data_IF_631224476973
#
_entry.id   IF_631224476973
#
_cell.length_a   1.000
_cell.length_b   1.000
_cell.length_c   1.000
_cell.angle_alpha   90.00
_cell.angle_beta   90.00
_cell.angle_gamma   90.00
#
_symmetry.space_group_name_H-M   'P 1'
#
loop_
_entity.id
_entity.type
_entity.pdbx_description
1 polymer ?
#
# COMPACT_ATOMS: atom_id res chain seq x y z
N UNK A 1 -17.85 -0.64 -4.43
CA UNK A 1 -17.37 0.87 -3.75
C UNK A 1 -17.08 1.66 -4.84
N UNK A 2 -16.90 3.09 -4.95
CA UNK A 2 -16.38 4.17 -5.73
C UNK A 2 -18.05 4.88 -6.29
N UNK A 3 -19.07 4.53 -5.78
CA UNK A 3 -20.66 5.04 -6.80
C UNK A 3 -20.56 6.29 -6.10
N UNK A 4 -20.70 6.96 -5.20
CA UNK A 4 -20.52 7.93 -4.17
C UNK A 4 -19.56 7.88 -3.37
N UNK A 5 -19.07 9.15 -3.86
CA UNK A 5 -17.38 9.81 -3.30
C UNK A 5 -17.89 11.17 -2.89
N UNK A 6 -19.22 11.45 -2.32
CA UNK A 6 -19.46 12.59 -1.80
C UNK A 6 -19.74 12.58 -0.04
N UNK A 7 -19.22 13.79 0.43
CA UNK A 7 -19.18 13.88 1.84
C UNK A 7 -18.34 14.34 2.41
N UNK A 8 -18.40 14.99 3.56
CA UNK A 8 -17.02 15.50 4.09
C UNK A 8 -15.52 14.92 4.56
N UNK A 9 -14.79 15.01 3.76
CA UNK A 9 -13.53 14.94 4.56
C UNK A 9 -12.70 15.33 5.28
N UNK A 10 -12.24 15.13 6.51
CA UNK A 10 -11.12 15.36 7.34
C UNK A 10 -10.29 14.70 7.58
N UNK A 11 -8.75 15.26 7.76
CA UNK A 11 -7.98 14.49 7.95
C UNK A 11 -7.29 15.33 9.27
N UNK A 12 -6.72 14.42 10.61
CA UNK A 12 -6.27 14.82 12.02
C UNK A 12 -5.03 14.22 12.02
N UNK A 13 -4.35 15.43 12.59
CA UNK A 13 -2.82 14.60 13.06
C UNK A 13 -3.13 15.34 14.23
N UNK A 14 -2.96 13.69 15.19
CA UNK A 14 -2.95 13.97 16.68
C UNK A 14 -1.02 13.59 17.06
N UNK A 15 -0.99 14.11 18.45
CA UNK A 15 0.17 13.92 18.85
C UNK A 15 -0.37 12.98 20.13
N UNK A 16 0.11 11.26 19.91
CA UNK A 16 0.11 10.65 21.40
C UNK A 16 0.90 10.86 22.35
N UNK A 17 1.41 11.76 22.34
CA UNK A 17 2.25 12.12 23.53
C UNK A 17 1.25 13.07 24.33
N UNK A 18 0.70 13.88 23.43
CA UNK A 18 0.02 15.63 24.51
C UNK A 18 -1.36 14.96 23.95
N UNK A 19 -1.70 13.65 23.70
CA UNK A 19 -3.41 13.28 23.44
C UNK A 19 -3.74 14.69 23.20
N UNK A 20 -3.09 15.40 21.84
CA UNK A 20 -4.06 16.77 21.61
C UNK A 20 -3.56 16.29 19.97
N UNK A 21 -4.97 17.63 19.44
CA UNK A 21 -4.87 17.79 18.06
C UNK A 21 -3.88 18.81 17.51
N UNK A 22 -2.87 18.47 16.61
CA UNK A 22 -1.92 19.21 16.25
C UNK A 22 -2.12 19.74 14.75
N UNK A 23 -3.01 19.27 13.99
CA UNK A 23 -4.38 19.88 13.00
C UNK A 23 -5.18 19.20 12.44
N UNK A 24 -6.30 19.83 12.11
CA UNK A 24 -7.54 19.57 11.43
C UNK A 24 -7.44 20.35 10.29
N UNK A 25 -7.02 19.28 9.24
CA UNK A 25 -7.21 19.59 7.85
C UNK A 25 -8.58 19.38 6.89
N UNK A 26 -9.27 20.57 6.04
CA UNK A 26 -10.64 20.24 5.68
C UNK A 26 -10.20 20.03 4.10
N UNK A 27 -10.28 18.56 3.39
CA UNK A 27 -9.81 18.66 2.28
C UNK A 27 -10.82 18.42 1.20
N UNK A 28 -12.38 18.75 1.34
CA UNK A 28 -13.22 19.15 0.51
C UNK A 28 -12.75 20.09 -0.62
N UNK A 29 -12.34 21.73 -0.48
CA UNK A 29 -12.12 22.93 -1.79
C UNK A 29 -11.09 22.02 -2.53
N UNK A 30 -9.93 20.83 -2.00
CA UNK A 30 -9.15 20.05 -2.78
C UNK A 30 -9.37 19.18 -3.59
N UNK A 31 -10.54 18.60 -2.75
CA UNK A 31 -11.20 17.65 -3.84
C UNK A 31 -12.31 18.02 -4.85
N UNK A 32 -13.05 19.42 -5.08
CA UNK A 32 -13.65 19.65 -5.15
C UNK A 32 -13.27 20.58 -6.69
N UNK A 33 -11.94 21.13 -6.46
CA UNK A 33 -11.23 21.98 -7.81
C UNK A 33 -10.87 20.87 -7.94
N UNK A 34 -10.18 19.60 -8.51
CA UNK A 34 -9.82 18.25 -8.64
C UNK A 34 -11.28 17.91 -9.23
N UNK A 35 -12.40 17.79 -8.96
CA UNK A 35 -13.54 17.45 -10.03
C UNK A 35 -13.82 18.11 -10.86
N UNK A 36 -13.64 20.00 -10.75
CA UNK A 36 -13.92 20.86 -11.31
C UNK A 36 -12.99 20.66 -12.92
N UNK A 37 -12.09 20.07 -12.39
CA UNK A 37 -10.72 20.41 -13.65
C UNK A 37 -10.67 19.11 -14.45
N UNK A 38 -11.06 17.94 -13.79
CA UNK A 38 -11.43 16.53 -14.34
C UNK A 38 -12.20 16.11 -15.08
N UNK A 39 -13.49 16.92 -14.12
CA UNK A 39 -15.13 16.21 -14.56
C UNK A 39 -15.29 14.87 -13.94
N UNK A 40 -14.38 14.33 -13.09
CA UNK A 40 -13.84 13.09 -12.09
C UNK A 40 -14.23 13.52 -11.03
N UNK A 41 -14.99 12.83 -10.29
CA UNK A 41 -15.03 12.84 -8.76
C UNK A 41 -14.26 11.80 -7.76
N UNK A 42 -13.28 12.25 -7.10
CA UNK A 42 -12.55 11.45 -6.30
C UNK A 42 -12.49 11.52 -5.06
N UNK A 43 -11.81 10.20 -4.81
CA UNK A 43 -12.14 9.64 -3.17
C UNK A 43 -12.00 8.47 -2.25
N UNK A 44 -12.06 8.12 -1.32
CA UNK A 44 -11.84 6.20 -0.75
C UNK A 44 -10.23 7.00 -0.27
N UNK A 45 -9.55 8.62 0.72
CA UNK A 45 -8.84 8.52 1.33
C UNK A 45 -8.85 7.31 2.68
N UNK A 46 -7.97 6.21 2.37
CA UNK A 46 -8.11 5.19 3.30
C UNK A 46 -7.08 5.18 4.25
N UNK A 47 -5.67 5.50 3.58
CA UNK A 47 -4.58 5.27 3.86
C UNK A 47 -3.77 6.37 4.08
N UNK A 48 -2.74 6.66 4.86
CA UNK A 48 -1.79 7.59 4.48
C UNK A 48 -0.24 7.25 4.96
N UNK A 49 0.79 8.20 4.10
CA UNK A 49 2.09 8.17 4.72
C UNK A 49 2.72 9.42 4.72
N UNK A 50 4.01 9.07 5.69
CA UNK A 50 4.52 11.16 6.17
C UNK A 50 6.07 10.53 5.60
N UNK A 51 6.40 11.82 5.07
CA UNK A 51 7.89 12.09 4.85
C UNK A 51 8.37 12.69 5.89
N UNK A 52 9.79 12.40 5.94
CA UNK A 52 10.79 13.52 6.95
C UNK A 52 10.56 15.00 7.47
N UNK A 53 9.97 15.74 6.84
CA UNK A 53 8.76 16.74 7.00
C UNK A 53 8.02 16.72 6.98
N UNK A 54 7.75 15.62 7.85
CA UNK A 54 6.47 15.65 8.09
C UNK A 54 5.25 16.47 7.44
N UNK A 55 4.77 15.81 6.30
CA UNK A 55 4.36 16.45 5.24
C UNK A 55 3.62 14.84 5.53
N UNK A 56 2.21 14.63 5.09
CA UNK A 56 1.34 13.62 5.61
C UNK A 56 0.88 13.29 3.41
N UNK A 57 0.59 12.05 2.74
CA UNK A 57 0.51 11.64 1.38
C UNK A 57 -0.88 11.08 1.68
N UNK A 58 -1.85 11.46 1.09
CA UNK A 58 -3.25 10.73 1.20
C UNK A 58 -4.21 10.22 -0.49
N UNK A 59 -3.56 8.94 -0.65
CA UNK A 59 -4.06 8.18 -2.03
C UNK A 59 -5.73 8.05 -2.34
N UNK A 60 -6.15 8.82 -3.36
CA UNK A 60 -7.54 8.29 -3.32
C UNK A 60 -7.55 7.11 -3.87
N UNK A 61 -8.02 5.95 -3.34
CA UNK A 61 -8.55 4.33 -3.84
C UNK A 61 -9.68 4.53 -5.03
N UNK A 62 -10.36 5.65 -5.41
CA UNK A 62 -11.03 5.86 -6.44
C UNK A 62 -10.92 7.17 -6.88
N UNK A 63 -10.52 7.44 -8.18
CA UNK A 63 -9.75 8.33 -9.00
C UNK A 63 -8.66 9.08 -8.92
N UNK A 64 -7.41 7.50 -8.63
CA UNK A 64 -6.10 7.67 -8.92
C UNK A 64 -5.56 9.30 -8.76
N UNK A 65 -6.13 9.91 -7.43
CA UNK A 65 -4.85 10.97 -7.33
C UNK A 65 -4.34 10.89 -6.10
N UNK A 66 -3.71 11.68 -5.58
CA UNK A 66 -2.93 11.63 -4.06
C UNK A 66 -2.72 13.30 -3.89
N UNK A 67 -3.73 13.80 -2.48
CA UNK A 67 -3.00 14.85 -1.90
C UNK A 67 -2.15 14.82 -0.89
N UNK A 68 -1.34 16.11 -0.82
CA UNK A 68 -0.43 15.93 0.50
C UNK A 68 -1.10 17.26 1.33
N UNK A 69 -1.24 16.30 2.64
CA UNK A 69 -1.12 18.27 3.58
C UNK A 69 -0.05 18.35 4.06
N UNK A 70 0.28 19.31 3.99
CA UNK A 70 1.77 19.76 4.82
C UNK A 70 1.92 19.89 6.40
N UNK A 71 3.11 20.29 7.01
CA UNK A 71 3.52 19.89 8.55
C UNK A 71 2.51 20.49 9.08
N UNK A 72 1.78 21.99 8.74
CA UNK A 72 0.73 22.99 9.01
C UNK A 72 -0.63 22.89 8.88
N UNK A 73 -0.46 21.19 8.30
CA UNK A 73 -2.32 20.96 8.00
C UNK A 73 -2.63 21.53 7.04
N UNK A 74 -2.36 22.11 5.79
CA UNK A 74 -2.33 22.71 5.01
C UNK A 74 -2.77 21.60 3.21
N UNK A 75 -4.21 21.56 2.59
CA UNK A 75 -3.97 20.35 2.11
C UNK A 75 -3.77 20.77 0.28
N UNK A 76 -2.73 20.36 0.08
CA UNK A 76 -2.70 20.39 -1.55
C UNK A 76 -2.95 19.19 -2.88
N UNK A 77 -2.63 19.65 -3.74
CA UNK A 77 -2.83 18.58 -5.22
C UNK A 77 -1.41 18.22 -4.95
N UNK A 78 -1.21 16.88 -4.68
CA UNK A 78 0.36 16.07 -5.04
C UNK A 78 0.34 15.33 -6.55
N UNK A 79 -0.38 14.30 -7.06
CA UNK A 79 -0.60 13.89 -8.25
C UNK A 79 -1.82 13.91 -8.52
N UNK A 80 -2.16 13.81 -9.31
CA UNK A 80 -3.17 13.85 -10.48
C UNK A 80 -3.13 12.65 -11.68
N UNK A 81 -3.72 12.07 -11.88
CA UNK A 81 -3.87 10.94 -13.28
C UNK A 81 -4.03 12.21 -14.38
N UNK A 82 -3.50 11.52 -15.78
CA UNK A 82 -4.26 11.79 -16.84
C UNK A 82 -5.66 11.76 -16.64
N UNK A 83 -6.18 12.94 -17.04
CA UNK A 83 -8.20 12.45 -17.57
C UNK A 83 -8.95 11.36 -17.63
N UNK A 84 -8.01 10.77 -18.55
CA UNK A 84 -8.41 9.63 -19.85
C UNK A 84 -8.42 8.16 -18.31
N UNK A 85 -7.64 8.67 -17.99
CA UNK A 85 -6.62 7.50 -16.52
C UNK A 85 -7.71 7.26 -15.14
N UNK A 86 -8.31 8.35 -15.07
CA UNK A 86 -9.29 8.55 -13.86
C UNK A 86 -10.66 7.58 -13.85
N UNK A 87 -10.49 6.19 -13.31
CA UNK A 87 -11.36 5.80 -13.22
C UNK A 87 -11.77 6.01 -11.53
N UNK A 88 -13.38 5.80 -11.20
CA UNK A 88 -13.83 5.74 -10.31
C UNK A 88 -14.97 4.47 -9.96
N UNK A 89 -14.92 3.78 -10.65
CA UNK A 89 -15.74 2.74 -10.32
C UNK A 89 -14.50 0.87 -10.77
N UNK A 90 -13.28 1.12 -10.35
CA UNK A 90 -11.96 0.62 -10.18
C UNK A 90 -11.17 0.82 -9.08
N UNK A 91 -10.84 -0.08 -8.26
CA UNK A 91 -9.22 0.51 -7.01
C UNK A 91 -8.48 0.67 -7.58
N UNK A 92 -8.00 2.36 -7.70
CA UNK A 92 -6.56 2.76 -7.80
C UNK A 92 -5.47 2.54 -6.71
N UNK A 93 -5.61 3.50 -6.89
CA UNK A 93 -4.22 3.59 -5.72
C UNK A 93 -4.63 2.87 -4.00
N UNK A 94 -3.79 2.35 -3.30
CA UNK A 94 -3.83 1.47 -1.85
C UNK A 94 -3.12 1.75 -0.97
N UNK A 95 -2.82 0.68 -0.69
CA UNK A 95 -1.83 0.97 0.58
C UNK A 95 -0.40 1.66 0.32
N UNK A 96 -0.08 3.06 1.07
CA UNK A 96 1.61 3.00 0.98
C UNK A 96 2.25 3.32 2.09
N UNK A 97 3.66 3.82 1.44
CA UNK A 97 4.68 4.33 2.98
C UNK A 97 6.06 5.20 2.11
N UNK A 98 6.22 5.39 3.25
CA UNK A 98 7.87 6.41 2.57
C UNK A 98 8.84 6.02 2.88
N UNK A 99 9.95 5.37 2.08
CA UNK A 99 11.32 5.26 2.65
C UNK A 99 12.12 6.44 3.00
N UNK A 100 13.29 5.45 4.03
CA UNK A 100 14.40 6.64 4.55
C UNK A 100 15.29 7.52 3.46
N UNK A 101 15.03 7.08 2.59
CA UNK A 101 15.44 7.41 1.35
C UNK A 101 14.30 8.70 0.63
N UNK A 102 13.16 9.10 1.24
CA UNK A 102 12.78 10.07 0.86
C UNK A 102 11.88 9.54 -0.40
N UNK A 103 11.52 8.37 -0.94
CA UNK A 103 10.60 8.11 -1.63
C UNK A 103 9.34 7.25 -1.06
N UNK A 104 7.81 8.06 -1.55
CA UNK A 104 6.81 7.43 -1.88
C UNK A 104 6.45 6.35 -2.33
N UNK A 105 5.85 5.32 -1.87
CA UNK A 105 5.87 3.61 -2.84
C UNK A 105 4.27 3.69 -2.15
N UNK A 106 3.47 3.14 -3.41
CA UNK A 106 2.14 2.57 -3.21
C UNK A 106 2.23 1.90 -4.29
N UNK A 107 0.66 0.74 -3.55
CA UNK A 107 -0.02 -0.27 -4.74
C UNK A 107 -1.09 0.29 -5.23
N UNK A 108 -0.64 0.29 -6.91
CA UNK A 108 -1.97 0.91 -7.75
C UNK A 108 -2.40 -0.24 -8.78
N UNK A 109 -3.86 -0.93 -7.96
CA UNK A 109 -4.87 -1.64 -8.82
C UNK A 109 -5.41 -1.46 -10.04
N UNK A 110 -5.08 -0.29 -10.43
CA UNK A 110 -5.23 0.08 -11.94
C UNK A 110 -4.39 -0.58 -12.94
N UNK A 111 -2.64 -0.31 -12.39
CA UNK A 111 -1.51 -1.40 -12.91
C UNK A 111 -1.37 -2.80 -12.62
N UNK A 112 -2.17 -3.08 -11.43
CA UNK A 112 -1.62 -4.47 -11.03
C UNK A 112 -0.11 -4.77 -10.43
N UNK A 113 0.28 -3.10 -9.74
CA UNK A 113 1.56 -3.01 -9.63
C UNK A 113 2.37 -1.90 -8.28
N UNK A 114 3.42 -1.20 -8.66
CA UNK A 114 3.57 -0.28 -7.72
C UNK A 114 3.93 0.91 -8.64
N UNK A 115 3.46 2.18 -7.30
CA UNK A 115 3.77 3.07 -8.17
C UNK A 115 4.63 4.09 -7.06
N UNK A 116 6.26 4.67 -7.88
CA UNK A 116 7.12 4.91 -6.94
C UNK A 116 7.42 6.63 -7.35
N UNK A 117 7.57 7.60 -6.14
CA UNK A 117 7.64 9.24 -6.35
C UNK A 117 9.24 9.39 -5.72
N UNK A 118 10.04 10.10 -5.84
CA UNK A 118 11.12 10.72 -5.45
C UNK A 118 10.63 11.62 -4.72
N UNK A 119 10.48 11.98 -3.28
CA UNK A 119 10.01 13.44 -2.65
C UNK A 119 11.87 14.46 -2.52
N UNK A 120 12.50 14.11 -2.86
CA UNK A 120 13.91 14.89 -2.41
C UNK A 120 13.28 16.39 -2.97
N UNK A 121 12.45 16.76 -3.91
CA UNK A 121 12.11 18.24 -4.71
C UNK A 121 11.21 18.73 -4.70
N UNK A 122 10.95 20.22 -4.47
CA UNK A 122 10.14 20.84 -4.44
C UNK A 122 8.21 20.58 -5.11
N UNK A 123 8.45 19.54 -6.02
CA UNK A 123 7.57 18.90 -6.93
C UNK A 123 7.59 17.62 -6.59
N UNK A 124 6.40 16.81 -7.25
CA UNK A 124 6.54 15.18 -7.48
C UNK A 124 7.39 14.77 -8.62
N UNK A 125 8.19 14.43 -8.19
CA UNK A 125 8.93 13.62 -9.52
C UNK A 125 7.65 12.86 -10.25
N UNK A 126 8.20 12.80 -11.39
CA UNK A 126 7.72 12.10 -12.66
C UNK A 126 7.35 10.48 -11.92
N UNK A 127 5.80 10.11 -11.83
CA UNK A 127 5.65 8.73 -11.16
C UNK A 127 6.33 7.57 -11.93
N UNK A 128 6.99 6.85 -11.11
CA UNK A 128 7.68 5.30 -11.91
C UNK A 128 6.35 4.51 -11.49
N UNK A 129 5.90 4.04 -12.45
CA UNK A 129 4.98 2.70 -12.26
C UNK A 129 5.26 1.47 -12.75
N UNK A 130 5.88 0.15 -11.40
CA UNK A 130 6.43 -0.82 -12.02
C UNK A 130 6.07 -2.31 -11.69
N UNK A 131 5.71 -3.44 -12.35
CA UNK A 131 4.73 -4.10 -11.68
C UNK A 131 5.90 -5.01 -11.34
N UNK A 132 5.55 -6.19 -10.55
CA UNK A 132 6.01 -7.16 -9.52
C UNK A 132 6.55 -8.21 -10.19
N UNK A 133 7.60 -8.98 -10.65
CA UNK A 133 7.89 -10.19 -10.80
C UNK A 133 7.79 -11.49 -9.98
N UNK A 134 8.04 -12.18 -10.80
CA UNK A 134 7.59 -13.69 -10.41
C UNK A 134 5.95 -13.79 -9.58
N UNK A 135 5.22 -12.73 -9.94
CA UNK A 135 4.04 -13.14 -9.58
C UNK A 135 3.12 -14.82 -9.45
N UNK A 136 2.87 -15.09 -8.22
CA UNK A 136 2.09 -16.15 -8.35
C UNK A 136 1.19 -16.78 -9.38
N UNK A 137 1.22 -17.66 -10.56
CA UNK A 137 -0.01 -17.76 -10.96
C UNK A 137 -1.53 -17.87 -10.70
N UNK A 138 -2.04 -17.41 -9.81
CA UNK A 138 -3.43 -17.63 -9.42
C UNK A 138 -3.18 -16.30 -8.85
N UNK A 139 -2.18 -15.22 -8.63
CA UNK A 139 -2.72 -13.76 -8.49
C UNK A 139 -3.77 -13.48 -9.71
N UNK A 140 -5.11 -12.68 -9.57
CA UNK A 140 -5.51 -11.96 -9.92
C UNK A 140 -4.96 -10.88 -10.79
N UNK A 141 -5.17 -10.30 -11.75
CA UNK A 141 -4.06 -8.94 -12.39
C UNK A 141 -4.27 -7.67 -11.40
N UNK A 142 -4.90 -7.50 -10.02
CA UNK A 142 -4.71 -6.22 -9.75
C UNK A 142 -4.53 -6.88 -8.48
N UNK A 143 -3.55 -5.90 -7.89
CA UNK A 143 -2.79 -5.28 -6.43
C UNK A 143 -3.74 -4.78 -6.41
N UNK A 144 -4.60 -5.61 -5.08
CA UNK A 144 -5.86 -4.79 -4.40
C UNK A 144 -4.99 -4.25 -2.78
N UNK A 145 -4.44 -4.08 -2.32
CA UNK A 145 -3.46 -3.80 -0.95
C UNK A 145 -3.91 -2.23 -0.72
N UNK A 146 -5.02 -3.22 0.74
CA UNK A 146 -6.08 -2.39 1.64
C UNK A 146 -4.82 -1.39 2.13
N UNK A 147 -3.93 -2.20 2.31
CA UNK A 147 -2.78 -1.78 3.49
C UNK A 147 -1.37 -2.07 2.53
N UNK A 148 -0.41 -1.70 2.70
CA UNK A 148 1.38 -1.46 2.60
C UNK A 148 2.07 -1.03 3.47
N UNK A 149 2.88 -1.85 4.11
CA UNK A 149 3.78 -1.41 5.08
C UNK A 149 5.37 -1.86 4.88
N UNK A 150 6.54 -1.21 5.11
CA UNK A 150 7.76 -1.82 4.69
C UNK A 150 8.33 -1.45 6.01
N UNK A 151 8.28 -2.48 6.68
CA UNK A 151 9.05 -3.01 7.99
C UNK A 151 10.44 -2.08 8.47
N UNK A 152 10.55 -1.41 9.05
CA UNK A 152 12.31 -0.80 9.08
C UNK A 152 13.21 -2.10 9.34
N UNK A 153 13.24 -2.78 10.39
CA UNK A 153 13.86 -3.91 10.85
C UNK A 153 14.47 -4.41 9.22
N UNK A 154 13.90 -4.44 8.28
CA UNK A 154 14.28 -4.85 6.44
C UNK A 154 14.85 -3.95 5.78
N UNK A 155 15.21 -2.72 6.82
CA UNK A 155 15.81 -1.45 5.63
C UNK A 155 14.82 -0.88 4.72
N UNK A 156 13.60 -1.20 4.83
CA UNK A 156 12.45 -0.99 3.61
C UNK A 156 12.35 -1.65 2.41
N UNK A 157 13.56 -2.81 2.20
CA UNK A 157 13.58 -3.17 1.38
C UNK A 157 12.22 -4.55 1.09
N UNK A 158 11.48 -4.78 1.51
CA UNK A 158 10.42 -5.37 1.88
C UNK A 158 9.54 -4.67 2.29
N UNK A 159 8.39 -5.03 1.57
CA UNK A 159 7.06 -4.47 2.01
C UNK A 159 5.74 -5.78 2.03
N UNK A 160 5.27 -5.81 2.86
CA UNK A 160 3.64 -6.16 3.24
C UNK A 160 2.91 -5.44 2.97
N UNK A 161 1.52 -6.62 1.96
CA UNK A 161 0.57 -5.93 1.53
C UNK A 161 -0.77 -6.78 2.36
N UNK A 162 -1.73 -6.01 2.66
CA UNK A 162 -2.92 -7.40 2.91
C UNK A 162 -3.59 -6.78 1.52
N UNK A 163 -3.89 -8.46 0.46
CA UNK A 163 -4.22 -8.61 -0.46
C UNK A 163 -5.36 -9.37 -0.09
N UNK A 164 -6.03 -9.03 -1.17
CA UNK A 164 -7.41 -10.67 -1.45
C UNK A 164 -7.02 -11.14 -3.32
N UNK A 165 -5.85 -11.76 -2.90
CA UNK A 165 -4.84 -12.38 -4.18
C UNK A 165 -6.26 -13.62 -5.03
N UNK A 166 -7.11 -14.41 -4.19
CA UNK A 166 -7.94 -14.70 -4.71
C UNK A 166 -9.21 -15.60 -3.86
N UNK A 167 -10.01 -15.43 -3.50
CA UNK A 167 -10.98 -15.54 -2.93
C UNK A 167 -11.54 -16.92 -2.71
N UNK A 168 -11.21 -17.70 -3.78
CA UNK A 168 -11.59 -19.03 -3.58
C UNK A 168 -10.13 -19.76 -2.51
N UNK A 169 -9.18 -19.04 -2.47
CA UNK A 169 -7.55 -19.64 -1.67
C UNK A 169 -7.42 -19.13 -0.68
N UNK A 170 -8.32 -17.94 -0.50
CA UNK A 170 -7.90 -17.03 0.87
C UNK A 170 -9.13 -16.38 0.95
N UNK A 171 -10.16 -16.39 1.52
CA UNK A 171 -11.43 -15.90 1.28
C UNK A 171 -11.36 -15.24 2.45
N UNK A 172 -10.40 -15.24 3.45
CA UNK A 172 -10.14 -14.08 4.42
C UNK A 172 -8.89 -13.03 4.14
N UNK A 173 -8.19 -12.84 3.09
CA UNK A 173 -7.39 -12.31 2.43
C UNK A 173 -6.13 -12.69 2.91
N UNK A 174 -4.65 -12.42 2.25
CA UNK A 174 -3.50 -12.68 2.82
C UNK A 174 -2.42 -11.64 2.94
N UNK A 175 -1.50 -11.70 3.55
CA UNK A 175 -0.41 -10.77 3.76
C UNK A 175 0.64 -11.29 2.92
N UNK A 176 0.54 -10.58 1.86
CA UNK A 176 1.70 -10.98 0.89
C UNK A 176 3.14 -9.93 0.64
N UNK A 177 4.06 -10.63 0.34
CA UNK A 177 5.45 -10.03 0.22
C UNK A 177 5.73 -9.85 -0.67
N UNK A 178 6.97 -8.50 -1.19
CA UNK A 178 7.11 -7.86 -1.90
C UNK A 178 8.68 -7.47 -1.71
N UNK A 179 9.94 -8.30 -2.48
CA UNK A 179 10.98 -7.31 -2.26
C UNK A 179 11.54 -5.99 -3.05
N UNK A 180 12.41 -5.62 -2.81
CA UNK A 180 13.22 -4.43 -3.83
C UNK A 180 14.17 -3.94 -3.32
N UNK A 181 15.56 -4.03 -4.20
CA UNK A 181 17.10 -4.11 -4.11
C UNK A 181 17.53 -2.68 -4.83
N UNK A 182 16.49 -1.92 -5.16
CA UNK A 182 16.82 -0.95 -6.14
C UNK A 182 16.09 0.39 -6.10
N UNK A 183 15.24 0.71 -4.45
CA UNK A 183 15.02 2.15 -4.32
C UNK A 183 13.76 2.06 -4.61
N UNK A 184 13.19 0.85 -4.57
CA UNK A 184 11.38 0.68 -5.21
C UNK A 184 10.81 1.11 -6.78
N UNK A 185 12.09 0.61 -7.89
CA UNK A 185 12.10 1.06 -9.01
C UNK A 185 11.80 0.09 -10.07
N UNK A 186 12.19 -1.37 -9.24
CA UNK A 186 11.54 -2.76 -9.70
C UNK A 186 10.94 -3.48 -7.99
N UNK A 187 10.29 -4.17 -8.48
CA UNK A 187 9.99 -5.73 -7.05
C UNK A 187 9.67 -6.99 -7.73
N UNK A 188 9.68 -7.51 -6.89
CA UNK A 188 9.55 -8.97 -7.28
C UNK A 188 8.68 -10.06 -5.69
N UNK A 189 7.79 -10.53 -6.20
CA UNK A 189 6.83 -11.32 -5.18
C UNK A 189 7.77 -12.21 -4.77
N UNK A 190 7.51 -12.47 -3.24
CA UNK A 190 8.35 -13.28 -2.40
C UNK A 190 7.50 -14.45 -1.83
N UNK A 191 6.06 -14.18 -2.43
CA UNK A 191 5.27 -15.19 -1.22
C UNK A 191 4.23 -14.70 -0.49
N UNK A 192 3.48 -15.12 0.08
CA UNK A 192 2.08 -14.83 0.90
C UNK A 192 1.67 -15.67 1.73
N UNK A 193 1.49 -15.09 3.10
CA UNK A 193 1.23 -15.59 4.23
C UNK A 193 -0.59 -15.70 4.60
N UNK A 194 -1.44 -17.03 4.62
CA UNK A 194 -2.70 -16.83 4.38
C UNK A 194 -3.02 -16.28 6.07
N UNK A 195 -3.76 -15.68 5.67
CA UNK A 195 -4.54 -15.33 7.25
C UNK A 195 -5.42 -16.34 7.54
N UNK A 196 -5.23 -16.93 8.10
CA UNK A 196 -6.23 -18.42 9.12
C UNK A 196 -6.05 -18.33 10.30
N UNK A 197 -7.05 -17.14 10.51
CA UNK A 197 -7.19 -16.55 12.35
C UNK A 197 -8.13 -16.94 13.17
N UNK A 198 -8.90 -18.09 12.37
CA UNK A 198 -10.11 -18.85 13.23
C UNK A 198 -11.12 -18.60 13.65
N UNK A 199 -11.46 -16.81 12.53
CA UNK A 199 -12.29 -16.20 12.87
C UNK A 199 -13.19 -16.40 12.20
N UNK A 200 -14.80 -16.00 12.71
CA UNK A 200 -15.76 -16.00 12.39
C UNK A 200 -15.91 -15.29 10.50
N UNK A 201 -16.64 -15.99 10.10
CA UNK A 201 -17.37 -15.85 8.87
C UNK A 201 -17.36 -13.98 8.59
N UNK A 202 -16.84 -13.51 7.99
CA UNK A 202 -16.78 -12.12 7.48
C UNK A 202 -15.32 -11.05 8.41
N UNK A 203 -14.50 -12.00 8.57
CA UNK A 203 -12.91 -11.09 8.59
C UNK A 203 -11.83 -11.16 7.91
N UNK A 204 -11.39 -10.32 7.82
CA UNK A 204 -10.55 -10.15 6.73
C UNK A 204 -9.02 -9.25 6.53
N UNK A 205 -8.11 -9.85 6.43
CA UNK A 205 -6.79 -9.00 6.71
C UNK A 205 -7.10 -7.19 6.30
N UNK A 206 -6.76 -6.50 6.73
CA UNK A 206 -6.90 -5.20 6.69
C UNK A 206 -5.29 -3.75 6.68
N UNK A 207 -4.97 -4.64 7.74
CA UNK A 207 -3.77 -3.64 7.70
C UNK A 207 -2.20 -4.88 8.52
N UNK A 208 -1.10 -4.33 8.71
CA UNK A 208 0.03 -4.73 8.99
C UNK A 208 0.74 -3.22 9.98
N UNK A 209 0.92 -3.82 11.66
CA UNK A 209 1.92 -2.98 12.12
C UNK A 209 3.65 -3.46 12.54
N UNK A 210 4.15 -2.90 11.86
CA UNK A 210 5.73 -2.98 12.60
C UNK A 210 6.07 -2.13 13.62
N UNK A 211 7.09 -3.10 14.84
CA UNK A 211 7.85 -2.12 15.85
C UNK A 211 8.79 -2.53 15.56
N UNK A 212 9.79 -2.22 16.43
CA UNK A 212 10.98 -2.81 16.60
C UNK A 212 11.57 -4.26 16.85
N UNK A 213 10.40 -5.20 17.43
CA UNK A 213 10.04 -6.10 18.19
C UNK A 213 9.21 -7.15 16.91
N UNK A 214 8.59 -6.53 16.53
CA UNK A 214 7.53 -7.67 15.63
C UNK A 214 6.66 -7.08 14.77
N UNK A 215 5.90 -7.76 14.05
CA UNK A 215 5.33 -7.16 13.04
C UNK A 215 4.15 -7.74 13.15
N UNK A 216 2.76 -7.28 13.13
CA UNK A 216 1.50 -8.02 13.42
C UNK A 216 0.78 -7.63 12.52
N UNK A 217 -0.40 -8.48 12.34
CA UNK A 217 -1.44 -8.19 11.08
C UNK A 217 -2.61 -8.10 11.88
N UNK A 218 -3.48 -7.25 11.78
CA UNK A 218 -4.89 -7.04 12.21
C UNK A 218 -5.92 -7.40 11.00
N UNK A 219 -6.82 -8.20 11.51
CA UNK A 219 -7.86 -8.41 10.73
C UNK A 219 -9.31 -8.18 11.56
N UNK A 220 -10.05 -7.37 10.49
CA UNK A 220 -11.41 -6.48 11.30
C UNK A 220 -12.93 -7.22 10.45
N UNK A 221 -13.62 -7.11 11.01
CA UNK A 221 -14.85 -7.22 9.84
C UNK A 221 -15.03 -6.13 9.39
N UNK A 222 -15.76 -6.18 7.92
CA UNK A 222 -16.01 -5.20 6.72
C UNK A 222 -17.67 -5.23 6.74
N UNK A 223 -18.00 -4.29 6.77
CA UNK A 223 -19.37 -3.80 6.75
C UNK A 223 -20.35 -5.03 5.27
N UNK A 224 -21.24 -5.69 5.80
CA UNK A 224 -22.14 -6.25 4.66
C UNK A 224 -22.48 -5.13 3.34
N UNK A 225 -22.74 -5.53 1.98
CA UNK A 225 -23.45 -4.83 0.73
C UNK A 225 -24.20 -3.82 1.28
N UNK A 226 -25.49 -4.04 2.36
CA UNK A 226 -26.02 -3.21 2.88
C UNK A 226 -25.42 -2.08 4.23
N UNK A 227 -24.41 -2.15 3.72
CA UNK A 227 -23.63 -1.11 5.04
C UNK A 227 -23.72 -1.33 6.57
N UNK A 228 -24.32 -2.87 6.80
CA UNK A 228 -24.51 -3.18 8.30
C UNK A 228 -22.98 -3.91 8.34
N UNK A 229 -22.35 -3.77 9.93
CA UNK A 229 -21.75 -4.00 10.03
C UNK A 229 -21.35 -5.61 10.55
N UNK A 230 -21.21 -6.64 10.53
CA UNK A 230 -21.01 -7.90 11.36
C UNK A 230 -20.78 -7.59 12.81
N UNK A 231 -21.93 -8.17 13.51
CA UNK A 231 -21.64 -8.56 15.21
C UNK A 231 -20.05 -8.87 15.65
N UNK A 232 -19.23 -9.07 15.48
CA UNK A 232 -18.13 -9.66 15.79
C UNK A 232 -17.80 -8.60 17.48
N UNK A 233 -16.95 -9.84 18.70
CA UNK A 233 -16.78 -9.61 20.15
C UNK A 233 -15.26 -9.16 19.47
N UNK A 234 -14.90 -8.43 18.55
CA UNK A 234 -13.07 -7.86 18.49
C UNK A 234 -12.98 -7.91 16.84
N UNK A 235 -11.62 -7.00 16.83
CA UNK A 235 -10.63 -7.14 15.76
C UNK A 235 -9.68 -7.68 16.20
N UNK A 236 -9.12 -8.99 15.48
CA UNK A 236 -7.85 -9.93 16.03
C UNK A 236 -6.63 -8.94 15.54
N UNK A 237 -5.08 -8.87 15.94
CA UNK A 237 -3.43 -8.80 16.18
C UNK A 237 -2.81 -9.84 16.23
N UNK A 238 -2.60 -10.00 15.33
CA UNK A 238 -2.01 -11.78 15.54
C UNK A 238 -0.06 -11.28 14.98
N UNK A 239 0.44 -11.27 16.39
CA UNK A 239 1.76 -11.46 15.59
C UNK A 239 2.15 -12.66 14.54
N UNK A 240 2.76 -11.78 13.57
CA UNK A 240 3.50 -12.61 12.57
C UNK A 240 4.86 -12.61 12.24
N UNK A 241 5.36 -12.18 13.13
CA UNK A 241 6.82 -11.67 12.67
C UNK A 241 7.52 -13.10 12.17
N UNK A 242 7.50 -14.35 12.94
CA UNK A 242 8.09 -15.51 12.61
C UNK A 242 7.70 -15.71 11.40
N UNK A 243 6.34 -15.99 10.72
CA UNK A 243 5.72 -16.04 9.86
C UNK A 243 6.40 -15.36 8.31
N UNK A 244 6.93 -14.40 8.53
CA UNK A 244 7.26 -13.48 7.81
C UNK A 244 9.01 -13.55 7.47
N UNK A 245 9.60 -13.80 9.02
CA UNK A 245 11.47 -14.31 8.75
C UNK A 245 11.36 -15.57 7.84
N UNK A 246 10.01 -16.29 8.01
CA UNK A 246 10.04 -18.03 7.07
C UNK A 246 9.60 -17.58 5.52
N UNK A 247 9.20 -16.70 5.46
CA UNK A 247 8.73 -16.32 3.93
C UNK A 247 9.93 -15.41 3.07
N UNK A 248 10.85 -14.80 4.19
CA UNK A 248 12.22 -14.73 3.87
C UNK A 248 13.42 -15.26 3.66
N UNK A 249 13.23 -16.40 4.45
CA UNK A 249 14.01 -17.78 4.55
C UNK A 249 13.72 -18.49 3.05
N UNK A 250 12.38 -18.86 2.65
CA UNK A 250 11.99 -19.54 1.67
C UNK A 250 11.97 -18.98 0.27
N UNK A 251 12.55 -17.67 0.20
CA UNK A 251 12.81 -16.50 -1.20
C UNK A 251 14.75 -16.53 -0.99
N UNK A 252 15.11 -16.77 -0.07
CA UNK A 252 16.51 -16.82 -0.03
C UNK A 252 17.48 -18.33 -0.61
N UNK A 253 15.89 -19.16 -0.94
CA UNK A 253 17.23 -20.17 -1.31
C UNK A 253 16.53 -19.98 -3.02
N UNK A 254 15.66 -19.61 -3.22
CA UNK A 254 15.39 -18.80 -4.85
C UNK A 254 16.51 -17.58 -5.64
N UNK A 255 16.53 -16.36 -4.72
CA UNK A 255 17.60 -15.22 -4.41
C UNK A 255 19.08 -16.10 -4.91
N UNK A 256 19.52 -16.89 -3.84
CA UNK A 256 20.61 -18.02 -4.04
C UNK A 256 20.84 -17.94 -5.61
N UNK A 257 20.01 -18.93 -5.56
CA UNK A 257 20.04 -19.82 -7.22
C UNK A 257 20.14 -18.63 -8.39
N UNK A 258 19.77 -17.85 -8.41
CA UNK A 258 19.80 -16.53 -9.26
C UNK A 258 21.20 -15.78 -8.96
N UNK A 259 21.07 -15.59 -8.15
CA UNK A 259 22.65 -14.83 -7.77
C UNK A 259 23.98 -15.45 -8.43
N UNK A 260 23.84 -17.06 -8.18
CA UNK A 260 24.43 -18.01 -8.62
C UNK A 260 24.64 -18.62 -10.22
N UNK A 261 23.21 -17.97 -10.41
CA UNK A 261 23.01 -18.30 -11.95
C UNK A 261 23.65 -16.57 -12.71
N UNK A 262 23.50 -15.59 -12.07
CA UNK A 262 23.88 -14.70 -12.79
C UNK A 262 25.86 -14.81 -12.81
N UNK A 263 26.18 -14.86 -11.39
CA UNK A 263 27.78 -15.13 -11.76
C UNK A 263 28.28 -16.42 -12.95
N UNK A 264 27.43 -17.13 -13.16
CA UNK A 264 27.86 -18.29 -14.53
C UNK A 264 27.60 -17.52 -16.04
N UNK A 265 26.69 -16.58 -15.97
CA UNK A 265 26.24 -15.91 -17.11
C UNK A 265 27.38 -14.93 -17.37
N UNK A 266 28.08 -14.06 -16.42
CA UNK A 266 28.73 -13.40 -16.68
C UNK A 266 30.29 -13.71 -17.15
N UNK A 267 31.07 -15.20 -15.97
CA UNK A 267 31.52 -15.96 -16.29
C UNK A 267 31.84 -16.44 -18.43
N UNK A 268 30.78 -16.67 -18.55
CA UNK A 268 30.58 -17.05 -19.56
C UNK A 268 30.92 -16.48 -21.09
N UNK A 269 30.89 -15.01 -20.59
CA UNK A 269 30.95 -13.87 -21.45
C UNK A 269 32.09 -13.52 -21.87
N UNK A 270 33.16 -13.53 -21.04
CA UNK A 270 34.35 -13.09 -21.01
C UNK A 270 35.54 -14.35 -21.38
N UNK A 271 34.48 -15.48 -21.99
CA UNK A 271 35.72 -16.92 -22.62
C UNK A 271 34.98 -16.39 -24.16
N UNK A 272 34.78 -15.55 -24.58
CA UNK A 272 34.55 -15.21 -26.09
C UNK A 272 35.32 -14.24 -26.67
#
# INVERSE_FOLDING_TARGET
>A
MGKNLTGPNRLIKLSPLDRSIIWQADINPVIEEIGQQTGTPIGGFQDSAEDQDGNAYFPSSFGHTILKVDVNGRPSKFYIAEPDKLNTDVYGFGGLFTTDENVLVLSDGVTGGFVRFDLSGPNPSEPLFSKPTNLWTEYDTVLDCDSLIAPPKFNQTIALCSDVVNRNLSPHGMITGYASGDGWKTSKYIGAIPVEFGQSPDVWSTAQFATPEGIYALSSALPYAEGTFPKTNGTTLVDITEKVVELLHSSKHDLLAEILNFESLVQSKDEL
#
